data_IF_331819516139
#
_entry.id   IF_331819516139
#
_cell.length_a   1.000
_cell.length_b   1.000
_cell.length_c   1.000
_cell.angle_alpha   90.00
_cell.angle_beta   90.00
_cell.angle_gamma   90.00
#
_symmetry.space_group_name_H-M   'P 1'
#
loop_
_entity.id
_entity.type
_entity.pdbx_description
1 polymer ?
#
# COMPACT_ATOMS: atom_id res chain seq x y z
N UNK A 1 -47.70 -25.78 -4.46
CA UNK A 1 -47.78 -24.95 -3.76
C UNK A 1 -46.58 -24.46 -3.47
N UNK A 2 -45.98 -23.57 -4.41
CA UNK A 2 -44.99 -22.38 -4.23
C UNK A 2 -45.34 -21.25 -4.39
N UNK A 3 -44.79 -19.91 -3.75
CA UNK A 3 -44.69 -18.30 -4.11
C UNK A 3 -45.80 -17.62 -3.23
N UNK A 4 -45.57 -17.34 -1.94
CA UNK A 4 -45.95 -15.91 -1.44
C UNK A 4 -44.91 -15.42 -0.21
N UNK A 5 -43.88 -15.25 -0.66
CA UNK A 5 -42.87 -14.50 0.28
C UNK A 5 -41.60 -13.24 -0.68
N UNK A 6 -42.46 -12.87 -1.42
CA UNK A 6 -40.83 -11.56 -1.82
C UNK A 6 -41.96 -9.94 -2.33
N UNK A 7 -42.98 -9.84 -1.24
CA UNK A 7 -43.73 -8.22 -1.65
C UNK A 7 -43.92 -7.59 -0.30
N UNK A 8 -43.11 -8.13 0.37
CA UNK A 8 -43.20 -6.99 1.64
C UNK A 8 -42.02 -6.42 2.47
N UNK A 9 -41.00 -6.91 1.49
CA UNK A 9 -39.56 -6.02 2.02
C UNK A 9 -39.48 -4.76 0.95
N UNK A 10 -39.86 -4.35 0.41
CA UNK A 10 -39.82 -3.22 -1.02
C UNK A 10 -40.89 -1.93 -0.35
N UNK A 11 -41.57 -2.25 0.22
CA UNK A 11 -43.06 -0.96 0.69
C UNK A 11 -42.07 -0.36 2.09
N UNK A 12 -41.52 -0.89 2.49
CA UNK A 12 -40.35 -0.37 4.16
C UNK A 12 -39.17 0.47 3.57
N UNK A 13 -38.57 0.43 2.56
CA UNK A 13 -37.51 1.10 2.29
C UNK A 13 -38.31 2.54 1.66
N UNK A 14 -39.05 3.02 1.38
CA UNK A 14 -39.59 3.66 0.42
C UNK A 14 -40.11 4.99 1.93
N UNK A 15 -41.45 4.08 2.74
CA UNK A 15 -41.25 5.12 3.74
C UNK A 15 -40.03 5.98 4.71
N UNK A 16 -38.84 5.04 4.98
CA UNK A 16 -37.64 5.76 5.47
C UNK A 16 -37.03 6.98 4.60
N UNK A 17 -37.08 7.02 3.60
CA UNK A 17 -36.61 7.87 2.73
C UNK A 17 -37.85 9.07 2.73
N UNK A 18 -39.10 9.00 2.57
CA UNK A 18 -39.86 10.24 2.90
C UNK A 18 -39.84 10.83 4.42
N UNK A 19 -39.37 10.30 5.45
CA UNK A 19 -39.58 10.71 7.01
C UNK A 19 -38.36 11.46 7.07
N UNK A 20 -36.99 11.37 6.06
CA UNK A 20 -35.72 11.96 6.60
C UNK A 20 -35.92 13.31 5.89
N UNK A 21 -36.70 13.40 5.05
CA UNK A 21 -37.24 14.89 4.44
C UNK A 21 -38.00 16.12 5.41
N UNK A 22 -38.94 15.46 5.89
CA UNK A 22 -39.94 16.19 7.12
C UNK A 22 -39.07 16.66 8.51
N UNK A 23 -38.01 16.62 8.75
CA UNK A 23 -37.57 17.10 9.74
C UNK A 23 -36.27 18.26 9.85
N UNK A 24 -36.83 19.02 9.13
CA UNK A 24 -35.71 20.07 8.17
C UNK A 24 -36.82 21.92 8.62
N UNK A 25 -37.33 21.79 9.85
CA UNK A 25 -37.94 22.90 10.61
C UNK A 25 -38.62 23.21 11.56
N UNK A 26 -37.36 23.54 12.38
CA UNK A 26 -37.37 24.23 14.12
C UNK A 26 -36.14 24.48 14.47
N UNK A 27 -35.84 25.78 14.76
CA UNK A 27 -34.41 26.19 14.72
C UNK A 27 -33.57 25.44 16.04
N UNK A 28 -32.21 24.81 16.08
CA UNK A 28 -31.29 24.68 17.02
C UNK A 28 -30.28 25.92 16.78
N UNK A 29 -29.82 26.70 17.67
CA UNK A 29 -28.34 27.63 17.45
C UNK A 29 -27.44 27.15 17.08
N UNK A 30 -26.66 27.66 15.85
CA UNK A 30 -25.95 26.75 14.85
C UNK A 30 -24.21 27.73 16.12
N UNK A 31 -24.23 25.97 16.50
CA UNK A 31 -22.90 25.64 17.02
C UNK A 31 -21.68 25.90 16.12
N UNK A 32 -21.27 27.08 16.16
CA UNK A 32 -20.00 27.06 14.57
C UNK A 32 -18.75 26.53 15.66
N UNK A 33 -18.64 25.18 15.40
CA UNK A 33 -17.38 24.32 15.16
C UNK A 33 -16.74 24.82 14.42
N UNK A 34 -15.62 25.50 14.86
CA UNK A 34 -14.79 26.50 13.92
C UNK A 34 -13.43 24.84 13.54
N UNK A 35 -14.38 24.11 12.26
CA UNK A 35 -13.00 23.19 11.75
C UNK A 35 -12.09 24.00 11.77
N UNK A 36 -10.80 23.89 12.91
CA UNK A 36 -9.82 23.97 11.59
C UNK A 36 -8.79 23.14 11.01
N UNK A 37 -9.36 22.96 9.77
CA UNK A 37 -8.97 22.42 8.81
C UNK A 37 -7.27 21.87 8.79
N UNK A 38 -6.87 20.75 9.09
CA UNK A 38 -5.54 20.14 9.31
C UNK A 38 -4.59 21.33 8.40
N UNK A 39 -4.07 22.51 8.45
CA UNK A 39 -2.99 23.02 7.02
C UNK A 39 -2.18 21.51 6.94
N UNK A 40 -2.39 20.77 6.04
CA UNK A 40 -1.59 19.72 5.74
C UNK A 40 -0.29 20.45 4.81
N UNK A 41 0.72 20.64 5.65
CA UNK A 41 1.82 21.35 4.97
C UNK A 41 2.19 20.66 3.75
N UNK A 42 2.56 21.27 2.23
CA UNK A 42 2.63 21.26 1.14
C UNK A 42 4.21 20.21 1.18
N UNK A 43 3.82 18.87 1.36
CA UNK A 43 4.86 17.72 1.07
C UNK A 43 5.65 18.19 0.23
N UNK A 44 7.26 19.37 0.07
CA UNK A 44 7.97 19.20 -0.35
C UNK A 44 8.61 18.17 -0.92
N UNK A 45 8.64 17.75 -2.18
CA UNK A 45 8.95 16.41 -3.42
C UNK A 45 10.47 16.66 -2.48
N UNK A 46 10.74 15.81 -2.37
CA UNK A 46 11.95 15.42 -2.42
C UNK A 46 12.28 14.24 -3.24
N UNK A 47 13.72 14.31 -4.17
CA UNK A 47 14.45 13.89 -5.39
C UNK A 47 15.42 12.96 -4.46
N UNK A 48 15.69 12.05 -4.27
CA UNK A 48 16.99 11.71 -4.14
C UNK A 48 17.23 10.87 -5.93
N UNK A 49 18.65 11.38 -6.22
CA UNK A 49 19.56 11.14 -7.41
C UNK A 49 19.22 10.12 -8.21
N UNK A 50 18.28 9.23 -8.59
CA UNK A 50 18.34 8.25 -9.16
C UNK A 50 18.16 8.01 -10.52
N UNK A 51 18.94 7.24 -11.46
CA UNK A 51 19.42 7.48 -12.94
C UNK A 51 18.91 6.48 -13.48
N UNK A 52 18.36 5.44 -12.82
CA UNK A 52 18.64 3.95 -13.47
C UNK A 52 17.11 3.06 -13.16
N UNK A 53 16.81 2.53 -13.80
CA UNK A 53 15.24 1.23 -13.65
C UNK A 53 16.32 0.40 -12.17
N UNK A 54 17.24 0.18 -12.60
CA UNK A 54 18.38 -0.63 -11.28
C UNK A 54 17.64 0.02 -10.04
N UNK A 55 18.24 1.62 -10.01
CA UNK A 55 18.27 1.88 -8.69
C UNK A 55 16.50 1.90 -7.96
N UNK A 56 15.81 1.76 -8.94
CA UNK A 56 14.41 1.57 -8.39
C UNK A 56 14.41 0.43 -7.19
N UNK A 57 14.78 -0.88 -7.87
CA UNK A 57 15.10 -2.35 -6.82
C UNK A 57 16.03 -2.62 -5.98
N UNK A 58 17.47 -1.47 -6.94
CA UNK A 58 17.64 -1.11 -5.62
C UNK A 58 17.98 -0.40 -4.09
N UNK A 59 17.05 0.38 -4.63
CA UNK A 59 16.98 1.42 -3.25
C UNK A 59 16.69 0.87 -1.36
N UNK A 60 16.35 -0.32 -1.30
CA UNK A 60 16.35 -0.74 -0.06
C UNK A 60 17.88 -1.23 0.21
N UNK A 61 18.47 -1.86 -0.74
CA UNK A 61 19.86 -2.19 -0.47
C UNK A 61 20.86 -0.47 -0.42
N UNK A 62 20.69 0.12 -1.11
CA UNK A 62 21.32 1.75 -1.57
C UNK A 62 21.39 2.34 -0.33
N UNK A 63 20.36 1.97 0.20
CA UNK A 63 19.92 2.96 1.97
C UNK A 63 20.63 2.04 2.50
N UNK A 64 20.46 0.75 3.09
CA UNK A 64 21.85 0.16 3.78
C UNK A 64 23.43 0.19 3.21
N UNK A 65 23.74 0.47 1.93
CA UNK A 65 25.12 0.65 1.84
C UNK A 65 25.83 1.87 2.07
N UNK A 66 24.64 3.12 1.63
CA UNK A 66 24.86 4.15 2.36
C UNK A 66 24.83 4.57 3.40
N UNK A 67 24.15 4.13 3.92
CA UNK A 67 24.07 3.80 5.79
C UNK A 67 25.30 3.98 6.21
N UNK A 68 25.57 1.91 5.54
CA UNK A 68 27.30 1.65 6.14
C UNK A 68 28.06 2.80 5.78
N UNK A 69 28.13 2.86 4.67
CA UNK A 69 29.52 3.94 4.31
C UNK A 69 29.53 5.47 4.69
N UNK A 70 28.55 5.90 4.99
CA UNK A 70 28.64 6.96 5.71
C UNK A 70 28.77 6.90 7.34
N UNK A 71 30.31 6.33 7.37
CA UNK A 71 31.16 6.42 8.41
C UNK A 71 30.28 5.99 9.61
N UNK A 72 29.30 4.96 9.56
CA UNK A 72 28.49 4.45 10.77
C UNK A 72 28.33 4.82 12.22
N UNK A 73 27.46 6.22 12.53
CA UNK A 73 26.46 6.38 13.25
C UNK A 73 26.18 5.22 14.11
N UNK A 74 26.68 5.19 15.60
CA UNK A 74 25.66 4.23 16.26
C UNK A 74 24.12 3.40 16.18
N UNK A 75 23.71 4.70 16.11
CA UNK A 75 22.07 4.26 15.86
C UNK A 75 22.15 3.59 14.50
N UNK A 76 22.67 3.75 13.53
CA UNK A 76 22.35 3.15 12.02
C UNK A 76 22.78 1.62 12.42
N UNK A 77 24.19 0.82 13.05
CA UNK A 77 24.16 -0.44 13.31
C UNK A 77 23.50 -1.16 14.11
N UNK A 78 22.99 -0.22 15.35
CA UNK A 78 22.01 -0.38 15.79
C UNK A 78 20.15 -1.09 15.38
N UNK A 79 19.97 0.07 14.40
CA UNK A 79 19.13 -0.28 13.45
C UNK A 79 19.09 -1.22 12.51
N UNK A 80 19.82 -1.57 11.95
CA UNK A 80 20.87 -2.58 11.19
C UNK A 80 20.36 -4.41 12.06
N UNK A 81 20.96 -4.20 12.78
CA UNK A 81 21.04 -5.26 13.57
C UNK A 81 19.29 -5.48 14.14
N UNK A 82 18.41 -4.34 14.75
CA UNK A 82 17.33 -4.84 14.89
C UNK A 82 16.48 -5.03 14.07
N UNK A 83 16.54 -5.20 12.52
CA UNK A 83 16.28 -5.31 11.53
C UNK A 83 16.03 -6.95 11.53
N UNK A 84 16.61 -7.75 12.47
CA UNK A 84 16.81 -9.16 12.37
C UNK A 84 16.34 -9.56 13.11
N UNK A 85 15.88 -8.43 14.39
CA UNK A 85 14.76 -9.14 15.49
C UNK A 85 13.31 -9.01 15.33
N UNK A 86 13.11 -8.69 13.85
CA UNK A 86 11.67 -8.91 12.96
C UNK A 86 10.79 -9.73 13.18
N UNK A 87 9.71 -10.24 13.50
CA UNK A 87 8.42 -10.86 13.39
C UNK A 87 7.98 -10.56 12.42
N UNK A 88 7.27 -10.40 11.12
CA UNK A 88 6.50 -10.39 10.63
C UNK A 88 5.26 -10.66 10.25
N UNK A 89 3.83 -9.67 10.45
CA UNK A 89 2.55 -10.26 10.37
C UNK A 89 2.10 -9.63 9.40
N UNK A 90 1.51 -9.76 8.42
CA UNK A 90 0.81 -8.76 7.02
C UNK A 90 -0.42 -9.46 7.00
N UNK A 91 -1.77 -8.38 6.77
CA UNK A 91 -2.83 -8.26 6.90
C UNK A 91 -2.95 -7.46 5.38
N UNK A 92 -4.08 -8.07 4.49
CA UNK A 92 -4.16 -7.61 3.28
C UNK A 92 -2.73 -7.21 2.40
N UNK A 93 -2.30 -8.87 2.40
CA UNK A 93 -0.78 -8.62 2.22
C UNK A 93 -0.52 -8.37 0.63
N UNK A 94 -1.61 -8.62 -0.24
CA UNK A 94 -1.77 -8.74 -1.72
C UNK A 94 -0.76 -9.83 -1.84
N UNK A 95 0.20 -9.54 -2.99
CA UNK A 95 1.00 -10.26 -3.96
C UNK A 95 2.17 -10.45 -2.96
N UNK A 96 2.34 -9.75 -1.76
CA UNK A 96 3.53 -9.41 -0.73
C UNK A 96 4.83 -8.44 -1.42
N UNK A 97 3.86 -7.13 -1.53
CA UNK A 97 4.83 -6.25 -2.06
C UNK A 97 5.87 -5.68 -0.83
N UNK A 98 4.74 -5.85 0.53
CA UNK A 98 5.80 -5.03 1.54
C UNK A 98 6.97 -6.13 2.12
N UNK A 99 6.17 -7.70 2.07
CA UNK A 99 7.51 -8.02 2.39
C UNK A 99 8.40 -8.36 1.93
N UNK A 100 8.50 -8.29 0.04
CA UNK A 100 8.93 -8.16 -0.96
C UNK A 100 10.46 -6.90 -0.08
N UNK A 101 9.84 -5.83 0.12
CA UNK A 101 10.37 -4.54 0.30
C UNK A 101 11.52 -5.05 1.89
N UNK A 102 11.10 -6.09 2.87
CA UNK A 102 11.62 -6.04 3.62
C UNK A 102 12.64 -7.37 3.71
N UNK A 103 12.18 -7.88 2.92
CA UNK A 103 13.07 -9.33 2.64
C UNK A 103 14.46 -8.57 1.48
N UNK A 104 14.22 -7.70 0.67
CA UNK A 104 15.26 -7.18 0.19
C UNK A 104 16.22 -6.12 1.10
N UNK A 105 15.42 -5.11 2.38
CA UNK A 105 16.24 -4.69 3.44
C UNK A 105 17.16 -5.59 4.13
N UNK A 106 16.70 -7.27 4.43
CA UNK A 106 17.20 -8.06 4.96
C UNK A 106 18.32 -8.64 4.36
N UNK A 107 17.39 -8.75 3.01
CA UNK A 107 18.51 -10.06 1.98
C UNK A 107 20.72 -9.46 2.10
N UNK A 108 20.63 -7.53 2.00
CA UNK A 108 21.75 -6.71 1.97
C UNK A 108 22.32 -7.39 3.50
N UNK A 109 22.13 -8.10 4.69
CA UNK A 109 22.86 -8.83 5.91
C UNK A 109 22.71 -10.24 5.83
N UNK A 110 22.41 -10.45 4.83
CA UNK A 110 22.30 -12.23 4.70
C UNK A 110 21.24 -12.87 6.11
N UNK A 111 20.41 -12.36 6.68
CA UNK A 111 19.25 -12.11 7.04
C UNK A 111 17.97 -12.92 6.39
N UNK A 112 17.19 -13.91 6.49
CA UNK A 112 15.67 -14.38 6.43
C UNK A 112 14.90 -13.69 7.16
N UNK A 113 13.95 -12.91 6.44
CA UNK A 113 12.53 -12.13 6.33
C UNK A 113 11.84 -13.07 7.31
N UNK A 114 11.41 -13.29 9.09
CA UNK A 114 10.41 -14.06 9.79
C UNK A 114 9.23 -13.55 9.52
N UNK A 115 8.43 -13.70 8.35
CA UNK A 115 7.24 -13.54 8.29
C UNK A 115 6.63 -14.90 8.75
N UNK A 116 5.59 -14.74 9.87
CA UNK A 116 5.04 -15.51 10.08
C UNK A 116 3.42 -15.70 9.84
N UNK A 117 2.84 -14.56 9.69
CA UNK A 117 1.58 -14.50 8.98
C UNK A 117 0.99 -13.69 7.60
N UNK A 118 0.79 -14.09 6.79
CA UNK A 118 0.00 -13.26 5.24
C UNK A 118 -1.79 -13.49 5.86
N UNK A 119 -2.57 -12.10 5.47
CA UNK A 119 -4.16 -12.54 5.28
C UNK A 119 -4.31 -11.73 4.17
N UNK A 120 -4.54 -12.56 3.12
CA UNK A 120 -5.15 -12.46 1.82
C UNK A 120 -6.70 -13.12 1.51
N UNK A 121 -7.72 -12.56 0.68
CA UNK A 121 -8.94 -12.55 0.39
C UNK A 121 -8.74 -13.04 -0.89
N UNK A 122 -8.07 -12.27 -1.48
CA UNK A 122 -8.30 -12.60 -3.36
C UNK A 122 -7.06 -13.59 -3.17
N UNK A 123 -7.85 -14.68 -3.95
CA UNK A 123 -6.93 -16.15 -4.35
C UNK A 123 -6.33 -16.42 -5.37
N UNK A 124 -5.77 -15.34 -6.07
CA UNK A 124 -4.85 -15.04 -7.43
C UNK A 124 -3.73 -14.42 -6.41
N UNK A 125 -3.86 -13.20 -5.91
CA UNK A 125 -2.78 -12.86 -4.82
C UNK A 125 -2.29 -13.95 -4.08
N UNK A 126 -2.97 -14.81 -2.96
CA UNK A 126 -2.80 -15.99 -2.39
C UNK A 126 -1.80 -16.76 -3.15
N UNK A 127 -2.18 -17.06 -4.15
CA UNK A 127 -1.75 -17.86 -4.84
C UNK A 127 -0.29 -17.81 -5.32
N UNK A 128 0.03 -16.55 -5.84
CA UNK A 128 1.46 -15.57 -5.43
C UNK A 128 2.46 -15.79 -4.66
N UNK A 129 1.45 -15.84 -3.03
CA UNK A 129 2.00 -16.15 -1.74
C UNK A 129 2.54 -17.38 -1.60
N UNK A 130 1.98 -18.30 -1.94
CA UNK A 130 2.00 -19.39 -1.85
C UNK A 130 2.97 -20.11 -2.75
N UNK A 131 3.19 -19.67 -4.00
CA UNK A 131 4.45 -19.57 -4.59
C UNK A 131 5.72 -19.13 -3.95
N UNK A 132 5.97 -18.36 -2.99
CA UNK A 132 7.06 -17.86 -2.38
C UNK A 132 7.05 -19.00 -1.53
N UNK A 133 8.79 -19.53 -1.37
CA UNK A 133 8.99 -20.36 -0.52
C UNK A 133 9.29 -19.75 0.94
N UNK A 134 8.12 -19.49 1.84
CA UNK A 134 8.15 -19.17 3.24
C UNK A 134 7.60 -20.26 4.60
N UNK A 135 8.17 -20.47 5.44
CA UNK A 135 7.79 -20.53 6.44
C UNK A 135 6.56 -20.20 7.16
N UNK A 136 6.12 -18.90 6.93
CA UNK A 136 4.89 -18.40 7.72
C UNK A 136 3.13 -18.70 7.33
N UNK A 137 2.82 -18.81 7.98
CA UNK A 137 1.35 -19.02 7.34
C UNK A 137 0.33 -17.81 6.42
N UNK A 138 -0.18 -18.67 6.26
CA UNK A 138 -1.70 -17.75 4.50
C UNK A 138 -2.91 -18.26 5.05
N UNK A 139 -3.38 -17.04 5.43
CA UNK A 139 -4.92 -16.95 5.81
C UNK A 139 -5.72 -16.30 5.00
N UNK A 140 -6.92 -16.59 5.11
CA UNK A 140 -8.19 -15.98 3.71
C UNK A 140 -8.49 -14.98 3.79
N UNK A 141 -9.58 -14.90 5.19
CA UNK A 141 -10.54 -13.39 5.35
C UNK A 141 -9.83 -13.42 6.30
N UNK A 142 -9.68 -11.99 6.94
CA UNK A 142 -9.56 -11.30 8.75
C UNK A 142 -10.44 -11.63 9.26
N UNK A 143 -12.07 -11.52 8.59
CA UNK A 143 -12.83 -11.54 9.74
C UNK A 143 -13.27 -13.07 10.58
N UNK A 144 -12.29 -14.13 9.67
CA UNK A 144 -12.52 -15.12 10.36
C UNK A 144 -11.41 -15.44 11.39
N UNK A 145 -10.69 -14.54 11.71
CA UNK A 145 -9.07 -14.40 12.46
C UNK A 145 -9.70 -13.83 13.81
N UNK A 146 -10.95 -13.42 13.90
CA UNK A 146 -11.78 -12.30 15.08
C UNK A 146 -13.13 -12.87 14.75
N UNK A 147 -13.85 -14.22 15.02
CA UNK A 147 -15.11 -14.06 14.47
C UNK A 147 -16.02 -13.39 15.52
N UNK A 148 -16.37 -12.97 16.46
CA UNK A 148 -16.97 -12.78 17.49
C UNK A 148 -16.91 -10.97 17.49
N UNK A 149 -15.99 -10.15 16.18
CA UNK A 149 -16.02 -8.54 16.61
C UNK A 149 -17.34 -8.16 16.17
N UNK A 150 -17.18 -7.01 16.92
CA UNK A 150 -18.23 -5.89 17.08
C UNK A 150 -17.46 -4.91 16.02
N UNK A 151 -18.24 -4.43 15.46
CA UNK A 151 -17.36 -3.01 14.82
C UNK A 151 -17.81 -2.04 15.20
N UNK A 152 -16.55 -0.83 15.06
CA UNK A 152 -16.28 0.13 15.42
C UNK A 152 -17.76 1.11 15.52
N UNK A 153 -17.75 1.94 17.00
CA UNK A 153 -19.01 3.26 16.60
C UNK A 153 -18.20 4.47 16.93
N UNK A 154 -18.83 5.63 16.22
CA UNK A 154 -18.43 7.38 16.45
C UNK A 154 -17.08 7.53 17.85
N UNK A 155 -17.75 6.66 19.34
CA UNK A 155 -16.99 7.11 20.59
C UNK A 155 -16.11 5.69 20.49
N UNK A 156 -15.94 4.84 20.42
CA UNK A 156 -15.83 3.27 20.28
C UNK A 156 -14.80 2.72 19.48
N UNK A 157 -13.54 2.02 19.69
CA UNK A 157 -13.02 1.60 18.76
C UNK A 157 -13.44 -0.22 18.40
N UNK A 158 -13.46 -0.78 17.66
CA UNK A 158 -13.96 -1.60 17.06
C UNK A 158 -13.00 -3.21 18.72
N UNK A 159 -14.20 -4.11 19.00
CA UNK A 159 -13.36 -4.79 20.00
C UNK A 159 -13.86 -6.33 19.67
N UNK A 160 -13.45 -7.40 19.93
CA UNK A 160 -13.60 -8.51 20.00
C UNK A 160 -13.53 -9.10 21.49
N UNK A 161 -13.80 -10.24 21.52
CA UNK A 161 -14.02 -11.17 23.08
C UNK A 161 -12.58 -12.13 23.14
N UNK A 162 -12.68 -12.76 21.54
CA UNK A 162 -11.12 -13.24 21.77
C UNK A 162 -10.94 -13.39 20.43
N UNK A 163 -9.59 -13.45 19.82
CA UNK A 163 -8.88 -13.77 18.48
C UNK A 163 -9.51 -15.60 18.28
N UNK A 164 -9.63 -15.65 17.27
CA UNK A 164 -10.03 -16.92 16.59
C UNK A 164 -8.13 -17.58 17.22
N UNK A 165 -8.33 -18.67 17.88
CA UNK A 165 -7.00 -19.46 18.45
C UNK A 165 -6.41 -20.08 17.58
N UNK A 166 -7.15 -20.92 16.30
CA UNK A 166 -6.85 -21.31 15.08
C UNK A 166 -7.40 -21.10 14.26
N UNK A 167 -6.87 -20.95 12.87
CA UNK A 167 -7.52 -20.61 10.94
C UNK A 167 -7.18 -21.43 10.50
N UNK A 168 -7.85 -21.76 9.32
CA UNK A 168 -7.55 -22.35 8.18
C UNK A 168 -5.98 -21.92 7.40
N UNK A 169 -4.99 -22.85 7.12
CA UNK A 169 -4.13 -21.59 6.69
C UNK A 169 -4.22 -22.61 5.49
N UNK A 170 -3.79 -22.06 4.17
CA UNK A 170 -3.58 -22.41 2.92
C UNK A 170 -2.07 -22.91 2.71
N UNK A 171 -0.74 -22.38 3.11
CA UNK A 171 0.34 -23.19 3.45
C UNK A 171 0.25 -24.41 3.91
N UNK A 172 0.11 -24.19 4.72
CA UNK A 172 0.16 -25.66 5.69
C UNK A 172 -1.36 -26.63 5.57
N UNK A 173 -2.17 -26.22 4.95
CA UNK A 173 -3.43 -26.95 4.54
C UNK A 173 -4.12 -27.42 5.15
N UNK A 174 -3.86 -26.75 6.90
CA UNK A 174 -4.58 -27.53 8.08
C UNK A 174 -5.14 -26.10 9.16
N UNK A 175 -5.83 -26.37 10.14
CA UNK A 175 -5.67 -25.36 11.21
C UNK A 175 -4.39 -25.12 11.67
N UNK A 176 -4.16 -23.86 11.76
CA UNK A 176 -2.36 -23.37 12.19
C UNK A 176 -3.20 -22.05 13.23
N UNK A 177 -2.34 -22.09 14.15
CA UNK A 177 -2.61 -20.93 15.25
C UNK A 177 -2.06 -19.49 14.66
N UNK A 178 -3.12 -18.63 15.08
CA UNK A 178 -3.51 -16.95 14.47
C UNK A 178 -2.51 -16.17 15.21
N UNK A 179 -2.45 -16.19 16.01
CA UNK A 179 -1.43 -15.49 16.39
C UNK A 179 0.08 -15.53 16.72
N UNK A 180 0.70 -15.02 16.39
CA UNK A 180 2.48 -15.19 15.82
C UNK A 180 2.85 -15.62 16.89
N UNK A 181 3.86 -16.89 17.35
CA UNK A 181 4.76 -16.56 18.65
C UNK A 181 5.77 -15.88 18.72
N UNK A 182 6.10 -15.04 19.14
CA UNK A 182 7.01 -14.15 19.78
C UNK A 182 8.16 -14.38 20.57
N UNK A 183 9.61 -14.63 20.13
CA UNK A 183 10.06 -14.93 21.30
C UNK A 183 11.24 -13.83 22.17
N UNK A 184 11.44 -13.87 23.11
CA UNK A 184 12.22 -12.67 24.01
C UNK A 184 13.05 -12.06 23.23
N UNK A 185 12.82 -10.48 23.17
CA UNK A 185 14.19 -10.16 22.63
C UNK A 185 13.41 -9.38 21.08
N UNK A 186 12.40 -10.23 20.61
CA UNK A 186 11.86 -9.94 18.96
C UNK A 186 10.92 -8.79 18.91
N UNK A 187 10.83 -8.24 17.74
CA UNK A 187 10.00 -7.58 18.07
C UNK A 187 8.92 -7.52 16.84
N UNK A 188 7.87 -7.70 17.22
CA UNK A 188 6.48 -7.90 15.53
C UNK A 188 6.15 -6.66 15.27
N UNK A 189 6.11 -6.48 13.99
CA UNK A 189 6.06 -5.46 12.94
C UNK A 189 4.30 -6.01 12.63
N UNK A 190 3.39 -5.53 12.88
CA UNK A 190 2.29 -6.05 11.56
C UNK A 190 2.71 -4.55 10.49
N UNK A 191 2.05 -5.02 9.04
CA UNK A 191 1.94 -4.04 8.04
C UNK A 191 0.57 -4.54 7.22
N UNK A 192 0.09 -3.29 7.29
CA UNK A 192 -1.41 -3.78 6.53
C UNK A 192 -1.88 -2.61 5.62
N UNK A 193 -2.40 -2.97 4.24
CA UNK A 193 -2.97 -1.82 3.60
C UNK A 193 -4.62 -2.15 3.33
N UNK A 194 -5.53 -1.90 4.53
CA UNK A 194 -6.83 -1.95 4.42
C UNK A 194 -7.37 -1.58 3.17
N UNK A 195 -8.74 -2.05 2.29
CA UNK A 195 -9.12 -1.66 1.13
C UNK A 195 -9.43 -0.36 1.24
N UNK A 196 -8.89 0.74 0.78
CA UNK A 196 -9.20 1.53 0.03
C UNK A 196 -10.50 2.27 -0.45
N UNK A 197 -11.17 1.71 -0.99
CA UNK A 197 -12.42 2.26 -1.75
C UNK A 197 -13.34 2.72 -1.08
N UNK A 198 -13.72 2.74 0.32
CA UNK A 198 -14.37 3.37 1.05
C UNK A 198 -13.98 4.93 1.16
N UNK A 199 -12.63 5.43 0.83
CA UNK A 199 -12.28 6.81 1.22
C UNK A 199 -11.50 7.43 -0.21
N UNK A 200 -11.52 5.99 -1.16
CA UNK A 200 -10.68 6.61 -2.42
C UNK A 200 -11.39 7.59 -3.39
N UNK A 201 -10.99 8.74 -4.61
CA UNK A 201 -11.65 9.39 -5.37
C UNK A 201 -11.83 8.44 -6.31
N UNK A 202 -12.09 7.42 -6.36
CA UNK A 202 -12.43 6.10 -7.31
C UNK A 202 -13.77 5.18 -6.69
N UNK A 203 -13.65 5.04 -5.75
CA UNK A 203 -14.59 4.79 -5.08
C UNK A 203 -16.01 5.36 -4.74
N UNK A 204 -17.03 4.85 -4.16
CA UNK A 204 -18.58 5.61 -3.31
C UNK A 204 -17.97 6.62 -2.16
N UNK A 205 -17.03 6.62 -1.75
CA UNK A 205 -16.60 7.41 -0.71
C UNK A 205 -17.91 7.15 1.08
N UNK A 206 -18.07 6.52 0.63
CA UNK A 206 -19.16 5.76 1.65
C UNK A 206 -18.15 5.87 3.73
N UNK A 207 -17.07 5.59 3.33
CA UNK A 207 -16.50 5.60 4.54
C UNK A 207 -16.70 4.44 5.48
N UNK A 208 -16.75 4.72 6.74
CA UNK A 208 -17.35 3.42 7.80
C UNK A 208 -19.03 3.35 7.02
N UNK A 209 -19.69 4.00 6.40
CA UNK A 209 -20.84 2.93 6.28
C UNK A 209 -20.30 1.86 4.69
N UNK A 210 -19.05 1.73 4.46
CA UNK A 210 -19.21 0.89 3.28
C UNK A 210 -18.71 -0.72 3.65
N UNK A 211 -19.27 -1.69 3.39
CA UNK A 211 -19.24 -2.73 3.79
C UNK A 211 -18.14 -3.05 3.92
N UNK A 212 -16.98 -3.09 3.00
CA UNK A 212 -15.71 -3.32 3.29
C UNK A 212 -15.38 -2.89 4.34
N UNK A 213 -15.16 -1.80 5.12
CA UNK A 213 -14.52 -1.15 5.87
C UNK A 213 -14.62 -2.62 7.16
N UNK A 214 -16.00 -3.48 6.93
CA UNK A 214 -15.72 -4.43 8.14
C UNK A 214 -14.10 -4.86 8.11
N UNK A 215 -13.54 -5.62 7.06
CA UNK A 215 -12.63 -6.02 7.53
C UNK A 215 -11.57 -5.20 7.73
N UNK A 216 -11.78 -3.92 7.37
CA UNK A 216 -10.61 -2.70 8.65
C UNK A 216 -11.01 -2.76 9.95
N UNK A 217 -11.95 -2.69 10.08
CA UNK A 217 -12.58 -2.76 11.94
C UNK A 217 -11.96 -4.22 12.65
N UNK A 218 -12.24 -5.53 12.00
CA UNK A 218 -11.70 -7.22 11.82
C UNK A 218 -10.09 -6.50 11.91
N UNK A 219 -9.34 -5.81 11.23
CA UNK A 219 -7.71 -5.79 11.42
C UNK A 219 -7.43 -5.18 12.55
N UNK A 220 -8.35 -3.49 12.58
CA UNK A 220 -7.67 -3.00 14.22
C UNK A 220 -8.42 -3.84 15.61
N UNK A 221 -9.62 -4.91 15.05
CA UNK A 221 -10.00 -6.07 16.07
C UNK A 221 -8.10 -6.74 16.68
N UNK A 222 -8.02 -7.41 15.64
CA UNK A 222 -6.71 -8.39 15.69
C UNK A 222 -5.52 -7.53 16.47
N UNK A 223 -5.25 -6.09 15.87
CA UNK A 223 -3.95 -5.48 16.10
C UNK A 223 -4.09 -4.80 18.10
N UNK A 224 -5.58 -4.64 18.45
CA UNK A 224 -5.36 -4.39 19.48
C UNK A 224 -5.84 -5.86 20.55
N UNK A 225 -5.80 -6.66 20.30
CA UNK A 225 -5.42 -8.18 20.81
C UNK A 225 -4.35 -8.65 21.09
N UNK A 226 -3.23 -8.60 19.46
CA UNK A 226 -2.13 -9.06 19.74
C UNK A 226 -0.70 -8.10 20.14
N UNK A 227 -1.14 -6.74 20.46
CA UNK A 227 -0.37 -5.54 20.35
C UNK A 227 0.90 -5.48 19.77
N UNK A 228 1.03 -5.65 18.39
CA UNK A 228 2.43 -5.76 17.74
C UNK A 228 3.14 -4.39 18.10
N UNK A 229 4.49 -4.76 18.71
CA UNK A 229 5.37 -3.57 19.25
C UNK A 229 4.68 -2.34 18.02
N UNK A 230 5.20 -2.74 16.70
CA UNK A 230 4.90 -1.43 16.01
C UNK A 230 3.86 -2.01 14.79
N UNK A 231 2.99 -1.10 14.12
CA UNK A 231 2.10 -1.46 13.10
C UNK A 231 2.81 -0.47 11.61
N UNK A 232 2.53 -1.15 10.49
CA UNK A 232 2.74 -0.09 9.05
C UNK A 232 1.71 0.09 8.67
N UNK A 233 0.88 1.31 8.60
CA UNK A 233 -0.31 1.28 7.42
C UNK A 233 -0.49 1.64 6.74
N UNK A 234 -0.41 1.59 5.49
CA UNK A 234 -0.82 2.67 4.52
C UNK A 234 -2.25 2.59 3.76
N UNK A 235 -2.19 3.92 3.31
CA UNK A 235 -3.76 4.22 2.66
C UNK A 235 -3.60 5.25 1.89
N UNK A 236 -4.52 5.28 0.50
CA UNK A 236 -4.65 6.63 -0.31
C UNK A 236 -4.73 8.00 0.79
N UNK A 237 -4.21 8.63 0.13
CA UNK A 237 -4.10 10.66 0.78
C UNK A 237 -5.07 10.99 1.95
N UNK A 238 -6.69 10.43 0.76
CA UNK A 238 -7.46 10.55 1.22
C UNK A 238 -8.15 10.02 2.47
N UNK A 239 -7.52 8.87 2.71
CA UNK A 239 -7.81 8.25 4.18
C UNK A 239 -8.04 9.19 5.34
N UNK A 240 -9.35 9.20 6.65
CA UNK A 240 -9.41 9.51 7.96
C UNK A 240 -8.13 9.54 8.71
N UNK A 241 -7.30 9.79 9.00
CA UNK A 241 -6.24 9.55 10.20
C UNK A 241 -6.69 9.65 11.17
N UNK A 242 -8.02 10.81 11.44
CA UNK A 242 -8.45 10.96 12.92
C UNK A 242 -8.85 9.29 13.16
N UNK A 243 -9.46 8.00 12.33
CA UNK A 243 -9.36 6.69 12.33
C UNK A 243 -8.86 5.97 12.88
N UNK A 244 -7.07 5.94 12.59
CA UNK A 244 -6.12 5.49 13.11
C UNK A 244 -5.79 6.32 15.04
N UNK A 245 -6.14 7.50 14.97
CA UNK A 245 -6.01 7.92 16.62
C UNK A 245 -6.89 7.50 16.94
N UNK A 246 -8.16 7.57 16.64
CA UNK A 246 -9.28 6.82 17.43
C UNK A 246 -9.33 5.37 17.83
N UNK A 247 -8.72 4.92 17.45
CA UNK A 247 -8.49 2.95 17.30
C UNK A 247 -7.03 2.89 17.96
N UNK A 248 -6.31 3.59 17.91
CA UNK A 248 -5.02 3.09 18.65
C UNK A 248 -4.09 4.37 19.31
N UNK A 249 -4.41 4.96 19.47
CA UNK A 249 -3.72 6.72 20.16
C UNK A 249 -3.58 6.10 21.76
N UNK A 250 -5.01 5.01 22.33
CA UNK A 250 -4.48 4.89 23.74
C UNK A 250 -3.26 3.96 24.19
N UNK A 251 -3.33 3.28 23.17
CA UNK A 251 -1.92 2.34 22.78
C UNK A 251 -0.77 2.33 22.30
N UNK A 252 -0.93 3.56 21.39
CA UNK A 252 0.02 4.09 20.20
C UNK A 252 0.37 5.07 19.77
N UNK A 253 1.92 5.47 19.51
CA UNK A 253 1.90 6.83 18.53
C UNK A 253 1.67 6.82 17.42
N UNK A 254 0.87 7.62 16.80
CA UNK A 254 0.45 7.33 15.32
C UNK A 254 1.30 8.57 14.74
N UNK A 255 2.38 8.05 13.81
CA UNK A 255 3.21 9.03 13.08
C UNK A 255 2.82 8.92 11.59
N UNK A 256 2.12 9.89 10.92
CA UNK A 256 1.13 9.73 9.71
C UNK A 256 2.77 10.55 9.14
N UNK A 257 2.95 9.83 7.45
CA UNK A 257 3.32 10.98 6.18
C UNK A 257 3.32 10.46 5.00
N UNK A 258 3.20 11.07 3.92
CA UNK A 258 3.08 11.12 2.64
C UNK A 258 4.31 10.83 1.63
N UNK A 259 4.19 9.34 1.55
CA UNK A 259 5.56 9.11 0.55
C UNK A 259 4.99 9.08 -1.06
N UNK A 260 6.02 8.74 -1.97
CA UNK A 260 5.39 8.90 -3.29
C UNK A 260 6.56 8.11 -4.03
N UNK A 261 6.46 6.72 -4.53
CA UNK A 261 7.13 6.25 -5.57
C UNK A 261 8.26 6.91 -6.39
N UNK A 262 7.62 8.37 -6.39
CA UNK A 262 8.86 9.27 -7.46
C UNK A 262 9.82 9.86 -6.47
N UNK A 263 9.67 9.65 -5.43
CA UNK A 263 10.66 10.37 -4.06
C UNK A 263 12.01 9.28 -4.58
N UNK A 264 12.00 8.16 -4.71
CA UNK A 264 12.73 6.90 -4.85
C UNK A 264 13.04 6.58 -6.48
N UNK A 265 13.17 7.43 -7.39
CA UNK A 265 13.34 7.71 -8.86
C UNK A 265 12.54 7.07 -9.64
N UNK A 266 11.30 5.84 -8.49
CA UNK A 266 10.60 5.03 -9.50
C UNK A 266 9.14 5.86 -10.42
N UNK A 267 9.49 6.08 -11.75
CA UNK A 267 8.69 6.74 -12.72
C UNK A 267 6.98 6.54 -12.54
N UNK A 268 6.62 5.94 -11.20
CA UNK A 268 4.92 6.16 -11.00
C UNK A 268 4.68 7.10 -10.21
N UNK A 269 3.80 8.12 -10.34
CA UNK A 269 3.18 9.01 -9.05
C UNK A 269 2.12 8.24 -8.52
N UNK A 270 2.57 8.13 -6.96
CA UNK A 270 1.48 7.22 -6.71
C UNK A 270 1.48 7.79 -4.99
N UNK A 271 1.40 8.64 -4.42
CA UNK A 271 1.25 9.55 -3.21
C UNK A 271 0.07 8.51 -2.44
N UNK A 272 0.97 8.28 -1.39
CA UNK A 272 -0.23 7.05 -0.36
C UNK A 272 0.06 7.97 1.17
N UNK A 273 -0.98 7.91 2.07
CA UNK A 273 -0.51 7.82 3.75
C UNK A 273 0.20 6.52 3.98
N UNK A 274 1.69 6.75 4.93
CA UNK A 274 2.20 5.88 5.58
C UNK A 274 1.92 5.98 6.99
N UNK A 275 1.47 5.49 8.00
CA UNK A 275 1.39 5.83 9.08
C UNK A 275 2.44 4.78 10.04
N UNK A 276 3.46 5.33 10.47
CA UNK A 276 4.05 4.30 11.46
C UNK A 276 3.49 3.77 12.99
N UNK A 277 3.01 3.45 13.57
CA UNK A 277 2.25 3.37 14.93
C UNK A 277 2.71 2.67 15.66
N UNK A 278 3.62 2.94 16.30
CA UNK A 278 4.64 2.96 18.07
C UNK A 278 3.85 2.46 19.40
N UNK A 279 3.98 1.32 19.60
CA UNK A 279 3.71 1.02 20.87
C UNK A 279 4.05 1.64 22.21
N UNK A 280 3.43 2.02 22.47
CA UNK A 280 3.91 2.78 24.04
C UNK A 280 4.79 2.53 25.15
N UNK A 281 5.10 1.09 25.23
CA UNK A 281 6.32 0.68 25.68
C UNK A 281 7.29 0.37 25.25
N UNK A 282 7.41 1.14 24.04
CA UNK A 282 8.61 1.49 22.98
C UNK A 282 8.75 2.76 23.32
N UNK A 283 10.52 2.60 23.95
CA UNK A 283 11.28 4.03 23.55
C UNK A 283 11.36 4.86 22.78
N UNK A 284 10.52 5.72 21.97
CA UNK A 284 10.75 6.50 20.81
C UNK A 284 11.44 7.84 20.82
N UNK A 285 12.65 7.43 20.40
CA UNK A 285 13.41 8.82 20.43
C UNK A 285 13.27 9.74 18.81
N UNK A 286 12.48 9.65 17.93
CA UNK A 286 12.27 10.03 17.24
C UNK A 286 11.77 11.47 17.11
N UNK A 287 11.34 12.36 16.41
CA UNK A 287 10.40 13.87 16.54
C UNK A 287 9.56 13.82 15.90
N UNK A 288 8.13 14.29 15.90
CA UNK A 288 7.16 14.16 15.04
C UNK A 288 6.89 14.43 13.84
N UNK A 289 8.23 15.61 13.58
CA UNK A 289 8.27 16.22 12.53
C UNK A 289 8.94 15.63 11.38
N UNK A 290 8.54 14.74 10.73
CA UNK A 290 9.22 14.23 9.40
C UNK A 290 10.00 12.91 9.92
N UNK A 291 9.67 12.31 10.84
CA UNK A 291 10.46 10.96 10.63
C UNK A 291 11.35 9.93 9.50
N UNK A 292 10.78 10.56 8.59
CA UNK A 292 10.79 9.98 7.28
C UNK A 292 12.61 10.78 6.42
N UNK A 293 12.67 11.92 6.64
CA UNK A 293 13.40 12.69 6.61
C UNK A 293 14.86 12.70 7.24
N UNK A 294 14.72 12.20 8.26
CA UNK A 294 15.61 11.87 9.05
C UNK A 294 16.79 10.36 8.23
N UNK A 295 15.62 9.48 7.67
CA UNK A 295 16.10 8.03 7.04
C UNK A 295 16.62 8.61 5.73
N UNK A 296 15.77 9.98 5.20
CA UNK A 296 16.65 10.03 3.59
C UNK A 296 18.14 10.94 4.12
N UNK A 297 17.74 11.71 4.96
CA UNK A 297 19.52 12.86 5.10
C UNK A 297 20.68 11.43 5.68
N UNK A 298 19.98 10.28 6.18
CA UNK A 298 20.94 9.78 7.00
C UNK A 298 21.59 8.67 5.55
N UNK A 299 20.87 8.52 4.87
CA UNK A 299 21.26 7.85 3.74
C UNK A 299 21.79 9.01 2.68
N UNK A 300 22.53 9.74 3.31
CA UNK A 300 23.50 10.76 2.19
C UNK A 300 22.62 11.73 1.38
N UNK A 301 21.01 11.55 1.24
CA UNK A 301 20.05 12.11 0.02
C UNK A 301 20.22 13.43 0.01
N UNK A 302 20.72 14.18 -0.64
CA UNK A 302 20.60 15.39 -1.45
C UNK A 302 19.17 16.01 -1.40
N UNK A 303 18.46 16.96 -0.24
CA UNK A 303 17.10 16.97 -0.76
C UNK A 303 17.13 18.61 -1.93
N UNK A 304 16.50 18.12 -3.54
CA UNK A 304 16.42 19.05 -3.86
C UNK A 304 14.90 19.57 -4.09
N UNK A 305 14.68 20.87 -4.21
CA UNK A 305 13.62 21.41 -4.80
C UNK A 305 12.66 20.54 -5.73
N UNK A 306 11.61 20.22 -5.99
CA UNK A 306 10.89 19.39 -7.17
C UNK A 306 10.79 20.34 -8.43
N UNK A 307 11.48 21.41 -8.50
CA UNK A 307 11.58 22.77 -9.63
C UNK A 307 11.97 22.12 -11.02
N UNK A 308 12.95 21.09 -11.02
CA UNK A 308 13.84 20.42 -12.35
C UNK A 308 13.01 19.88 -13.14
N UNK A 309 13.03 19.83 -14.37
CA UNK A 309 11.83 19.38 -14.98
C UNK A 309 12.66 18.37 -15.75
N UNK A 310 13.22 16.92 -14.55
CA UNK A 310 13.74 16.06 -15.23
C UNK A 310 13.09 14.78 -15.33
N UNK A 311 13.26 14.99 -16.82
CA UNK A 311 12.39 13.66 -17.38
C UNK A 311 12.54 12.35 -16.63
N UNK A 312 11.96 11.63 -16.72
CA UNK A 312 12.18 9.89 -15.53
C UNK A 312 12.57 9.33 -16.81
N UNK A 313 13.35 8.52 -16.57
CA UNK A 313 13.62 7.30 -17.34
C UNK A 313 12.93 6.33 -17.97
N UNK A 314 11.72 6.55 -18.98
CA UNK A 314 10.91 5.89 -19.13
C UNK A 314 10.93 4.55 -19.44
N UNK A 315 12.23 4.20 -19.60
CA UNK A 315 12.88 2.73 -20.41
C UNK A 315 12.72 1.72 -19.32
N UNK A 316 12.33 2.24 -17.95
CA UNK A 316 12.38 1.04 -17.19
C UNK A 316 10.74 -0.05 -17.78
N UNK A 317 9.77 0.17 -17.93
CA UNK A 317 8.64 0.22 -19.00
C UNK A 317 8.89 -0.26 -19.95
N UNK A 318 9.72 -0.18 -20.95
CA UNK A 318 9.96 -0.30 -22.30
C UNK A 318 10.86 -1.53 -22.44
N UNK A 319 11.58 -1.56 -21.31
CA UNK A 319 12.44 -2.68 -21.82
C UNK A 319 11.74 -4.29 -21.37
N UNK A 320 11.98 -5.23 -22.08
CA UNK A 320 11.88 -6.48 -22.70
C UNK A 320 10.14 -6.70 -22.40
N UNK A 321 9.31 -5.75 -23.70
CA UNK A 321 8.18 -5.88 -24.45
C UNK A 321 7.90 -7.63 -24.73
N UNK A 322 6.99 -7.98 -23.95
CA UNK A 322 6.03 -9.18 -23.97
C UNK A 322 4.39 -9.31 -24.67
N UNK A 323 4.05 -10.52 -25.35
CA UNK A 323 3.40 -10.86 -26.46
C UNK A 323 2.41 -9.78 -25.55
N UNK A 324 1.91 -9.71 -24.25
CA UNK A 324 0.97 -8.92 -24.54
C UNK A 324 1.00 -7.48 -24.35
N UNK A 325 2.55 -6.67 -24.52
CA UNK A 325 2.68 -5.32 -25.03
C UNK A 325 2.19 -4.95 -26.59
N UNK A 326 2.36 -6.11 -27.23
CA UNK A 326 2.53 -5.85 -28.77
C UNK A 326 0.82 -6.15 -29.66
N UNK A 327 0.07 -5.73 -28.32
CA UNK A 327 -1.23 -6.25 -29.43
C UNK A 327 -1.88 -4.93 -29.79
N UNK A 328 -2.47 -4.83 -31.11
CA UNK A 328 -2.94 -4.22 -32.00
C UNK A 328 -3.88 -3.36 -30.98
N UNK A 329 -4.15 -1.58 -31.24
CA UNK A 329 -4.95 -0.98 -30.91
C UNK A 329 -6.27 -0.98 -31.67
N UNK A 330 -7.50 -0.98 -30.35
CA UNK A 330 -8.88 -0.97 -31.22
C UNK A 330 -9.13 0.37 -31.74
N UNK A 331 -10.25 0.51 -32.47
CA UNK A 331 -10.72 1.22 -32.89
C UNK A 331 -11.15 2.27 -32.09
N UNK A 332 -11.78 2.31 -31.17
CA UNK A 332 -11.70 2.83 -30.17
C UNK A 332 -10.55 3.47 -29.10
N UNK A 333 -9.44 2.91 -29.19
CA UNK A 333 -8.14 3.28 -28.60
C UNK A 333 -7.77 4.19 -29.50
N UNK A 334 -7.66 4.16 -30.92
CA UNK A 334 -7.79 4.90 -31.83
C UNK A 334 -8.12 6.46 -31.55
N UNK A 335 -9.53 6.65 -31.94
CA UNK A 335 -10.42 7.75 -31.52
C UNK A 335 -9.97 8.06 -30.39
N UNK A 336 -9.63 7.64 -29.57
CA UNK A 336 -9.31 8.08 -27.75
C UNK A 336 -7.60 8.97 -27.96
N UNK A 337 -6.90 8.00 -28.69
CA UNK A 337 -5.59 8.47 -28.70
C UNK A 337 -5.44 9.88 -29.48
N UNK A 338 -5.92 10.11 -30.40
CA UNK A 338 -6.30 11.06 -31.53
C UNK A 338 -6.88 12.05 -30.83
N UNK A 339 -8.61 11.88 -29.95
CA UNK A 339 -8.85 12.58 -29.24
C UNK A 339 -7.96 13.46 -28.41
N UNK A 340 -6.95 12.69 -27.38
CA UNK A 340 -6.09 12.87 -26.47
C UNK A 340 -4.78 14.25 -27.25
N UNK A 341 -4.24 13.40 -28.45
CA UNK A 341 -3.49 14.21 -29.23
C UNK A 341 -4.56 15.98 -29.15
N UNK A 342 -5.11 15.87 -29.62
CA UNK A 342 -5.94 17.43 -29.80
C UNK A 342 -6.04 17.90 -28.61
N UNK A 343 -5.75 17.48 -27.73
CA UNK A 343 -5.31 18.11 -25.78
C UNK A 343 -4.20 18.57 -25.87
N UNK A 344 -4.30 19.87 -25.61
CA UNK A 344 -2.70 20.77 -25.79
C UNK A 344 -1.66 20.29 -24.32
N UNK A 345 -2.87 20.01 -23.02
CA UNK A 345 -2.26 19.47 -22.08
C UNK A 345 -1.75 17.99 -21.95
N UNK A 346 -1.98 16.79 -22.73
CA UNK A 346 -1.42 15.85 -22.75
C UNK A 346 -1.07 15.35 -23.67
N UNK A 347 0.18 16.54 -24.64
CA UNK A 347 0.88 16.20 -25.83
C UNK A 347 2.10 16.29 -25.36
N UNK A 348 2.82 15.90 -24.77
CA UNK A 348 3.95 15.80 -23.71
C UNK A 348 3.57 14.75 -22.75
N UNK A 349 1.88 13.93 -22.44
CA UNK A 349 2.48 13.22 -21.47
C UNK A 349 3.10 11.25 -22.70
N UNK A 350 3.64 11.20 -21.77
CA UNK A 350 4.32 9.87 -21.85
C UNK A 350 3.35 8.46 -21.96
N UNK A 351 2.97 8.40 -20.91
CA UNK A 351 1.96 7.46 -20.78
C UNK A 351 0.63 7.88 -20.52
N UNK A 352 -0.39 7.37 -21.09
CA UNK A 352 -1.73 7.36 -21.40
C UNK A 352 -2.75 6.29 -20.91
N UNK A 353 -3.79 6.27 -20.62
CA UNK A 353 -4.71 5.50 -20.25
C UNK A 353 -6.05 5.69 -20.78
N UNK A 354 -5.55 4.87 -22.19
CA UNK A 354 -7.09 4.90 -23.13
C UNK A 354 -8.10 4.04 -22.71
N UNK A 355 -7.91 3.25 -21.66
CA UNK A 355 -9.59 3.05 -20.87
C UNK A 355 -10.76 4.04 -20.73
N UNK A 356 -10.10 5.18 -20.55
CA UNK A 356 -10.45 6.66 -19.84
C UNK A 356 -11.15 7.17 -21.18
N UNK A 357 -12.28 7.92 -20.53
CA UNK A 357 -12.83 9.15 -21.48
C UNK A 357 -11.75 10.17 -21.84
N UNK A 358 -12.23 10.62 -23.24
CA UNK A 358 -11.44 11.79 -23.46
C UNK A 358 -11.70 13.12 -22.89
N UNK A 359 -12.99 13.11 -22.01
CA UNK A 359 -13.42 14.29 -20.87
C UNK A 359 -12.41 14.19 -19.85
N UNK A 360 -11.94 12.98 -19.63
CA UNK A 360 -11.14 12.81 -18.18
C UNK A 360 -9.99 11.87 -18.56
N UNK A 361 -8.78 12.88 -19.19
CA UNK A 361 -7.36 11.98 -19.20
C UNK A 361 -7.17 11.19 -18.28
N UNK A 362 -6.35 10.36 -17.74
CA UNK A 362 -5.75 10.08 -16.40
C UNK A 362 -4.61 9.66 -17.37
N UNK A 363 -3.25 10.69 -16.78
CA UNK A 363 -2.23 10.54 -17.32
C UNK A 363 -0.89 11.35 -16.24
N UNK A 364 0.02 11.12 -16.25
CA UNK A 364 0.92 12.13 -15.27
C UNK A 364 1.23 13.58 -16.60
N UNK A 365 0.87 14.60 -16.43
CA UNK A 365 0.88 15.88 -17.19
C UNK A 365 2.07 16.51 -17.13
N UNK A 366 2.93 16.51 -15.68
CA UNK A 366 4.31 16.85 -15.05
C UNK A 366 5.44 16.56 -15.62
N UNK A 367 5.72 14.98 -14.96
CA UNK A 367 6.89 14.51 -15.32
C UNK A 367 7.23 13.03 -15.94
N UNK A 368 5.94 12.70 -17.06
CA UNK A 368 5.74 11.43 -17.74
C UNK A 368 6.07 10.38 -16.61
N UNK A 369 5.65 10.23 -15.70
CA UNK A 369 5.43 8.93 -15.26
C UNK A 369 4.17 8.28 -15.04
N UNK A 370 4.09 7.15 -14.63
CA UNK A 370 2.91 5.82 -14.81
C UNK A 370 1.78 7.11 -13.80
N UNK A 371 0.60 7.36 -14.43
CA UNK A 371 -0.53 7.69 -13.67
C UNK A 371 -1.03 6.52 -12.20
N UNK A 372 -1.59 6.73 -11.16
CA UNK A 372 -2.00 5.72 -9.92
C UNK A 372 -2.51 4.34 -10.95
N UNK A 373 -1.75 3.30 -10.68
CA UNK A 373 -2.47 2.19 -11.13
C UNK A 373 -3.31 1.72 -10.35
N UNK A 374 -4.11 0.74 -11.14
CA UNK A 374 -5.16 0.22 -10.98
C UNK A 374 -5.37 -1.29 -11.11
N UNK A 375 -6.41 -1.57 -10.85
CA UNK A 375 -6.88 -3.08 -11.49
C UNK A 375 -7.69 -3.42 -13.03
N UNK A 376 -8.04 -2.19 -13.58
CA UNK A 376 -8.78 -1.91 -14.42
C UNK A 376 -7.84 -0.71 -15.16
N UNK A 377 -6.15 -1.15 -15.33
CA UNK A 377 -5.33 -0.27 -16.25
C UNK A 377 -4.62 -1.04 -17.05
N UNK A 378 -5.85 -1.44 -18.24
CA UNK A 378 -5.76 -2.41 -19.21
C UNK A 378 -5.13 -1.76 -20.48
N UNK A 379 -5.29 -0.76 -20.17
CA UNK A 379 -5.21 0.12 -21.91
C UNK A 379 -4.18 1.54 -21.73
N UNK A 380 -3.10 1.10 -20.45
CA UNK A 380 -1.68 2.26 -20.55
C UNK A 380 -1.14 1.56 -21.76
N UNK A 381 -1.15 3.07 -22.43
CA UNK A 381 -0.47 3.22 -24.00
C UNK A 381 0.64 3.99 -23.61
N UNK A 382 1.94 3.49 -24.43
CA UNK A 382 3.34 4.66 -24.18
C UNK A 382 3.42 5.20 -25.57
N UNK A 383 3.52 6.29 -25.77
CA UNK A 383 3.41 6.84 -27.20
C UNK A 383 4.72 6.88 -27.72
N UNK A 384 5.64 7.02 -27.37
CA UNK A 384 7.30 7.22 -27.84
C UNK A 384 7.44 5.45 -28.57
N UNK A 385 7.00 4.70 -26.74
CA UNK A 385 7.19 3.40 -28.09
C UNK A 385 6.10 2.51 -28.69
N UNK A 386 5.00 2.88 -29.12
CA UNK A 386 3.68 2.75 -29.66
C UNK A 386 3.05 1.96 -29.01
N UNK A 387 3.42 1.27 -27.98
CA UNK A 387 3.24 0.22 -27.94
C UNK A 387 2.31 0.07 -26.16
N UNK A 388 1.48 -1.34 -25.62
CA UNK A 388 0.63 -0.58 -24.38
C UNK A 388 1.49 -1.47 -23.20
N UNK A 389 1.78 -0.85 -21.98
CA UNK A 389 2.13 -1.75 -20.86
C UNK A 389 1.09 -2.78 -20.62
N UNK A 390 2.08 -4.17 -20.63
CA UNK A 390 1.51 -6.00 -20.63
C UNK A 390 1.29 -5.39 -18.89
N UNK A 391 0.63 -6.55 -18.41
CA UNK A 391 0.73 -6.66 -16.75
C UNK A 391 1.96 -6.85 -15.51
N UNK A 392 3.02 -7.53 -16.64
CA UNK A 392 4.42 -7.71 -16.26
C UNK A 392 5.41 -5.74 -15.74
N UNK A 393 4.83 -5.30 -17.13
CA UNK A 393 5.51 -4.38 -17.33
C UNK A 393 5.28 -3.28 -15.73
N UNK A 394 3.81 -3.39 -15.94
CA UNK A 394 3.12 -2.64 -14.77
C UNK A 394 3.16 -3.24 -13.33
N UNK A 395 3.68 -4.80 -12.98
CA UNK A 395 3.62 -5.28 -11.93
C UNK A 395 5.26 -4.65 -11.49
N UNK A 396 6.34 -4.54 -12.43
CA UNK A 396 7.64 -4.35 -12.57
C UNK A 396 8.05 -2.82 -11.78
N UNK A 397 6.78 -2.07 -12.57
CA UNK A 397 6.63 -0.82 -12.11
C UNK A 397 5.56 -0.17 -10.76
N UNK A 398 5.36 -1.19 -10.54
CA UNK A 398 4.81 -1.57 -8.99
C UNK A 398 6.19 -2.07 -8.01
N UNK A 399 6.66 -2.12 -8.22
CA UNK A 399 8.30 -2.78 -7.82
C UNK A 399 8.27 -4.40 -7.33
N UNK A 400 7.38 -5.12 -8.16
CA UNK A 400 7.88 -6.49 -8.29
C UNK A 400 8.58 -6.64 -8.96
N UNK A 401 10.02 -7.83 -8.26
CA UNK A 401 10.69 -8.11 -9.25
C UNK A 401 10.19 -9.47 -10.42
N UNK A 402 9.66 -8.91 -11.31
CA UNK A 402 8.94 -9.88 -12.40
C UNK A 402 10.60 -10.91 -13.33
N UNK A 403 11.21 -9.90 -13.44
CA UNK A 403 12.62 -10.54 -14.05
C UNK A 403 13.71 -11.21 -13.27
N UNK A 404 14.43 -12.08 -13.29
CA UNK A 404 15.55 -12.52 -12.43
C UNK A 404 16.36 -11.68 -12.10
N UNK A 405 17.11 -10.57 -13.41
CA UNK A 405 17.58 -9.54 -12.87
C UNK A 405 17.35 -8.24 -11.82
N UNK A 406 15.86 -8.16 -11.60
CA UNK A 406 15.20 -7.54 -10.58
C UNK A 406 15.03 -7.99 -9.60
N UNK A 407 14.82 -9.26 -9.27
CA UNK A 407 15.25 -10.00 -8.19
C UNK A 407 17.05 -10.07 -7.82
N UNK A 408 17.15 -10.09 -8.87
CA UNK A 408 18.94 -9.74 -8.02
C UNK A 408 19.49 -8.67 -7.79
N UNK A 409 18.68 -7.47 -8.11
CA UNK A 409 19.13 -6.33 -8.08
C UNK A 409 18.75 -5.77 -6.65
N UNK A 410 17.27 -6.64 -6.64
CA UNK A 410 16.68 -6.92 -4.75
C UNK A 410 17.58 -7.47 -3.49
N UNK A 411 18.37 -8.18 -4.08
CA UNK A 411 19.26 -9.42 -3.66
C UNK A 411 18.58 -10.86 -2.84
N UNK A 412 17.45 -10.94 -3.74
CA UNK A 412 16.33 -11.58 -4.00
C UNK A 412 16.46 -12.97 -4.58
N UNK A 413 16.23 -14.24 -3.93
CA UNK A 413 16.03 -15.33 -4.93
C UNK A 413 15.14 -15.20 -6.09
N UNK A 414 14.86 -15.77 -6.89
CA UNK A 414 14.00 -15.23 -7.98
C UNK A 414 12.87 -15.83 -7.94
N UNK A 415 11.87 -15.10 -7.78
CA UNK A 415 10.32 -14.97 -7.26
C UNK A 415 9.49 -15.28 -8.21
N UNK A 416 9.12 -16.35 -9.30
CA UNK A 416 8.38 -16.65 -9.91
C UNK A 416 7.03 -16.33 -9.69
N UNK A 417 6.37 -15.71 -10.75
CA UNK A 417 4.72 -15.82 -10.68
C UNK A 417 3.87 -16.72 -11.14
N UNK A 418 3.57 -17.57 -10.50
CA UNK A 418 2.28 -18.44 -10.46
C UNK A 418 1.93 -18.39 -12.41
N UNK A 419 1.69 -19.54 -13.05
CA UNK A 419 1.06 -19.83 -14.10
C UNK A 419 -0.20 -19.23 -14.03
N UNK A 420 -0.24 -17.59 -14.02
CA UNK A 420 -2.47 -17.36 -14.29
C UNK A 420 -1.99 -16.42 -15.15
N UNK A 421 -3.62 -16.52 -15.63
CA UNK A 421 -4.17 -15.97 -17.01
C UNK A 421 -3.65 -14.34 -16.61
N UNK A 422 -3.56 -13.63 -18.08
CA UNK A 422 -3.00 -12.40 -17.80
C UNK A 422 -3.93 -11.38 -17.21
N UNK A 423 -5.15 -11.83 -17.36
CA UNK A 423 -6.69 -11.04 -16.69
C UNK A 423 -6.43 -11.34 -15.03
N UNK A 424 -5.91 -12.16 -14.73
CA UNK A 424 -5.89 -12.59 -13.47
C UNK A 424 -4.75 -11.32 -12.63
N UNK A 425 -3.43 -11.47 -13.56
CA UNK A 425 -2.46 -10.98 -13.30
C UNK A 425 -2.84 -9.05 -12.91
N UNK A 426 -3.51 -8.77 -14.07
CA UNK A 426 -4.36 -7.78 -14.06
C UNK A 426 -4.78 -7.10 -12.76
N UNK A 427 -5.78 -8.16 -12.17
CA UNK A 427 -6.44 -8.40 -10.67
C UNK A 427 -5.69 -7.72 -9.98
N UNK A 428 -4.55 -7.94 -9.69
CA UNK A 428 -3.26 -7.39 -8.79
C UNK A 428 -2.20 -5.93 -8.47
N UNK A 429 -2.60 -5.29 -9.99
CA UNK A 429 -1.75 -4.19 -9.98
C UNK A 429 -2.76 -2.82 -9.50
N UNK A 430 -2.14 -2.39 -8.63
CA UNK A 430 -2.91 -1.00 -7.69
C UNK A 430 -3.24 -1.87 -6.82
N UNK A 431 -2.81 -2.87 -6.48
CA UNK A 431 -3.36 -3.57 -5.26
C UNK A 431 -2.20 -4.09 -4.08
N UNK A 432 -1.28 -2.87 -3.59
CA UNK A 432 0.12 -3.32 -2.72
C UNK A 432 0.58 -2.14 -2.80
N UNK A 433 1.27 -2.56 -1.44
CA UNK A 433 2.14 -0.67 -0.87
C UNK A 433 3.49 -1.16 -2.16
N UNK A 434 3.94 0.27 -2.34
CA UNK A 434 5.41 0.10 -2.54
C UNK A 434 6.19 -0.37 -2.10
N UNK A 435 7.42 -1.30 -2.39
CA UNK A 435 8.19 -2.17 -1.21
C UNK A 435 9.05 -1.04 -1.35
N UNK A 436 9.72 -0.23 -1.82
CA UNK A 436 10.99 0.89 -1.42
C UNK A 436 10.26 1.92 -0.52
N UNK A 437 9.15 2.03 -0.12
CA UNK A 437 8.42 2.91 0.78
C UNK A 437 8.13 2.15 2.24
N UNK A 438 8.30 1.06 1.89
CA UNK A 438 7.72 -0.03 3.06
C UNK A 438 8.98 -0.26 3.97
N UNK A 439 10.06 -0.50 2.84
CA UNK A 439 11.68 -0.74 3.55
C UNK A 439 12.04 0.89 4.36
N UNK A 440 11.94 1.58 3.92
CA UNK A 440 12.57 2.78 4.19
C UNK A 440 11.43 3.22 5.87
N UNK A 441 10.11 3.09 5.73
CA UNK A 441 9.35 3.36 6.70
C UNK A 441 9.55 2.15 8.03
N UNK A 442 10.36 1.38 7.52
CA UNK A 442 10.24 0.26 9.06
C UNK A 442 12.12 0.70 9.33
N UNK A 443 12.62 0.78 8.32
CA UNK A 443 14.03 1.01 8.52
C UNK A 443 14.26 2.57 9.61
N UNK A 444 13.41 3.48 9.23
CA UNK A 444 13.24 4.75 10.05
C UNK A 444 12.87 4.38 11.50
N UNK A 445 12.06 3.51 11.72
CA UNK A 445 11.52 2.91 12.82
C UNK A 445 12.47 2.08 13.32
N UNK A 446 13.33 1.45 13.20
CA UNK A 446 14.20 1.19 13.36
C UNK A 446 16.03 1.79 14.26
N UNK A 447 15.87 3.25 13.37
CA UNK A 447 16.28 4.33 13.86
C UNK A 447 16.36 5.10 15.00
N UNK A 448 14.75 5.00 15.35
CA UNK A 448 14.12 5.75 16.23
C UNK A 448 13.87 4.89 17.56
N UNK A 449 13.79 3.29 17.89
CA UNK A 449 13.28 2.80 18.66
C UNK A 449 15.03 2.13 19.71
N UNK A 450 14.72 2.88 20.71
CA UNK A 450 15.79 2.17 21.59
C UNK A 450 15.51 0.44 22.06
N UNK A 451 16.12 -0.26 21.38
CA UNK A 451 16.28 -1.91 21.15
C UNK A 451 16.68 -2.77 22.40
#
# INVERSE_FOLDING_TARGET
>A
MRLKVFSELRLNRLQMFQDSKRKRSRGAPAVVIRKNKPKWRRVKCFQLKFGTAADTFRLPQFLVDTMETSSASPPIKKALTGLSRLVVTSSFSGVGFAELGLQSLLASKNHDLKVKRQVEINRHCREVLLSRNHSGCVFDDIQALVPDFEMGTAAKPPRCRSSAVKAYCHQHARLCPVAPKKMLGQLHLEVAGPPCPPWSRFGCRRGESDIRHRAHDAWVSLCRQEEPDLILFENVVGYKLELLDKNFADKYRVLPEILDPRLFGAPMSRPRVYSLLVHKSLDWKGTEASWLLDAVKAAGGEVHSSDSSSTYDNRIYAELPDDGSRRHMTSKEHARLEAYNGLKRLGEATVVDLTQSAKKPVASLVDGALPVLRTSCRGLYMRHAQQFLSCFQLLRAMGYPVHPSDAAQMSLGHCPLPSLPKEKLFTMIGNGMFPACVALAVLTAMLHIDL
#
